data_IF_416324401130
#
_entry.id   IF_416324401130
#
_cell.length_a   1.000
_cell.length_b   1.000
_cell.length_c   1.000
_cell.angle_alpha   90.00
_cell.angle_beta   90.00
_cell.angle_gamma   90.00
#
_symmetry.space_group_name_H-M   'P 1'
#
loop_
_entity.id
_entity.type
_entity.pdbx_description
1 polymer ?
#
# COMPACT_ATOMS: atom_id res chain seq x y z
N UNK A 1 16.35 7.06 0.19
CA UNK A 1 16.40 6.00 1.56
C UNK A 1 15.70 5.09 0.97
N UNK A 2 15.59 3.98 1.53
CA UNK A 2 14.65 2.59 1.25
C UNK A 2 13.32 2.58 1.67
N UNK A 3 12.72 2.99 2.87
CA UNK A 3 11.76 3.75 3.24
C UNK A 3 10.95 4.45 2.41
N UNK A 4 11.50 5.57 1.73
CA UNK A 4 11.09 6.75 0.99
C UNK A 4 10.44 5.69 -0.18
N UNK A 5 11.51 5.16 -0.80
CA UNK A 5 10.62 3.74 -2.10
C UNK A 5 9.79 2.99 -1.95
N UNK A 6 9.53 2.50 -1.22
CA UNK A 6 8.58 1.64 -0.86
C UNK A 6 7.86 2.23 -0.66
N UNK A 7 7.09 3.58 0.22
CA UNK A 7 6.20 4.77 0.34
C UNK A 7 5.88 5.06 -1.10
N UNK A 8 6.69 5.82 -1.86
CA UNK A 8 6.38 6.14 -3.15
C UNK A 8 5.73 4.65 -4.24
N UNK A 9 6.16 3.73 -3.81
CA UNK A 9 5.85 2.44 -4.53
C UNK A 9 4.19 2.19 -4.05
N UNK A 10 4.00 2.21 -3.02
CA UNK A 10 2.36 2.09 -2.20
C UNK A 10 1.73 3.21 -2.64
N UNK A 11 2.33 4.49 -2.73
CA UNK A 11 1.48 5.47 -3.34
C UNK A 11 1.25 5.14 -5.11
N UNK A 12 2.22 4.96 -5.66
CA UNK A 12 1.81 4.63 -7.21
C UNK A 12 0.57 3.35 -7.41
N UNK A 13 0.77 2.21 -6.57
CA UNK A 13 -0.11 1.64 -6.57
C UNK A 13 -1.49 1.43 -5.74
N UNK A 14 -1.37 2.39 -5.02
CA UNK A 14 -3.11 3.43 -4.52
C UNK A 14 -3.59 4.34 -5.38
N UNK A 15 -3.06 4.85 -6.46
CA UNK A 15 -3.27 5.67 -7.71
C UNK A 15 -4.83 4.64 -8.35
N UNK A 16 -4.26 3.75 -8.63
CA UNK A 16 -5.01 2.57 -9.50
C UNK A 16 -6.80 2.67 -8.55
N UNK A 17 -6.39 2.62 -7.36
CA UNK A 17 -7.64 2.02 -6.53
C UNK A 17 -8.79 3.26 -6.87
N UNK A 18 -8.66 3.94 -7.58
CA UNK A 18 -10.17 5.05 -8.38
C UNK A 18 -10.73 4.16 -9.34
N UNK A 19 -10.21 2.95 -10.08
CA UNK A 19 -11.04 1.92 -11.08
C UNK A 19 -11.76 1.20 -9.95
N UNK A 20 -11.50 0.71 -8.75
CA UNK A 20 -12.64 0.14 -7.99
C UNK A 20 -13.01 0.64 -6.81
N UNK A 21 -14.38 0.32 -7.14
CA UNK A 21 -15.66 1.03 -6.55
C UNK A 21 -15.11 1.39 -4.85
N UNK A 22 -15.31 2.70 -4.74
CA UNK A 22 -14.95 2.90 -2.99
C UNK A 22 -15.88 2.26 -1.99
N UNK A 23 -15.41 1.37 -1.81
CA UNK A 23 -15.93 0.14 -0.39
C UNK A 23 -14.43 0.29 0.45
N UNK A 24 -13.61 0.81 0.35
CA UNK A 24 -12.85 0.83 1.16
C UNK A 24 -13.09 1.76 2.50
N UNK A 25 -12.44 0.65 3.83
CA UNK A 25 -12.69 1.18 4.98
C UNK A 25 -11.63 2.72 5.39
N UNK A 26 -12.79 3.32 5.96
CA UNK A 26 -12.40 5.24 5.74
C UNK A 26 -11.94 5.67 4.10
N UNK A 27 -12.60 4.53 3.32
CA UNK A 27 -12.24 5.50 1.66
C UNK A 27 -11.03 5.76 0.84
N UNK A 28 -10.85 6.99 0.28
CA UNK A 28 -9.82 6.73 -0.20
C UNK A 28 -8.29 7.36 0.95
N UNK A 29 -8.87 7.75 1.63
CA UNK A 29 -7.94 7.98 2.88
C UNK A 29 -7.26 7.22 3.71
N UNK A 30 -8.37 6.35 3.62
CA UNK A 30 -7.82 4.90 4.76
C UNK A 30 -7.64 4.05 4.03
N UNK A 31 -7.80 3.81 1.94
CA UNK A 31 -7.10 2.65 1.47
C UNK A 31 -5.52 3.61 1.15
N UNK A 32 -5.28 4.75 1.34
CA UNK A 32 -3.97 5.35 1.15
C UNK A 32 -3.52 4.76 2.27
N UNK A 33 -3.64 5.46 3.89
CA UNK A 33 -2.60 5.08 4.64
C UNK A 33 -2.51 3.24 5.01
N UNK A 34 -3.28 2.45 4.59
CA UNK A 34 -3.32 0.78 4.67
C UNK A 34 -1.91 0.68 3.21
N UNK A 35 -2.54 1.08 2.40
CA UNK A 35 -1.38 0.63 0.93
C UNK A 35 0.34 1.17 1.36
N UNK A 36 0.19 1.99 2.04
CA UNK A 36 1.55 2.94 2.61
C UNK A 36 2.05 1.84 3.50
N UNK A 37 1.28 1.67 4.43
CA UNK A 37 1.67 0.45 5.62
C UNK A 37 2.11 -0.54 5.38
N UNK A 38 1.42 -1.38 4.72
CA UNK A 38 1.36 -2.54 4.31
C UNK A 38 2.86 -2.56 3.09
N UNK A 39 2.73 -1.88 2.39
CA UNK A 39 4.12 -1.39 1.28
C UNK A 39 4.98 -0.83 2.27
N UNK A 40 5.89 -0.64 3.69
CA UNK A 40 6.19 -0.23 4.53
C UNK A 40 6.64 -1.71 4.75
N UNK A 41 5.78 -2.32 5.82
CA UNK A 41 5.69 -3.95 6.47
C UNK A 41 6.74 -4.82 5.57
N UNK A 42 5.99 -4.68 4.42
CA UNK A 42 6.61 -6.19 3.68
C UNK A 42 8.05 -5.60 3.12
N UNK A 43 8.31 -4.36 2.96
CA UNK A 43 9.48 -3.84 2.58
C UNK A 43 10.60 -4.25 3.53
N UNK A 44 10.38 -3.70 4.88
CA UNK A 44 11.09 -4.08 6.12
C UNK A 44 10.94 -5.39 6.14
N UNK A 45 10.03 -6.00 5.87
CA UNK A 45 10.42 -7.51 6.00
C UNK A 45 11.55 -8.34 5.23
N UNK A 46 11.28 -7.89 4.00
CA UNK A 46 12.47 -8.09 2.95
C UNK A 46 13.82 -7.63 3.22
N UNK A 47 13.75 -6.36 3.61
CA UNK A 47 15.31 -5.67 4.32
C UNK A 47 15.82 -6.37 5.28
N UNK A 48 15.35 -7.21 6.20
CA UNK A 48 15.56 -8.10 7.19
C UNK A 48 14.97 -7.18 8.36
N UNK A 49 13.94 -6.25 9.26
CA UNK A 49 13.80 -4.98 9.27
C UNK A 49 14.85 -4.28 9.83
N UNK A 50 15.47 -3.56 8.50
CA UNK A 50 16.48 -2.86 8.45
C UNK A 50 16.42 -2.01 7.16
N UNK A 51 16.44 -0.47 7.21
CA UNK A 51 16.03 0.37 6.27
C UNK A 51 17.48 1.08 5.45
N UNK A 52 17.63 0.23 4.53
CA UNK A 52 18.63 0.64 3.46
C UNK A 52 19.16 1.68 3.52
N UNK A 53 20.11 1.99 3.19
CA UNK A 53 20.69 3.33 3.24
C UNK A 53 21.09 3.95 1.23
N UNK A 54 21.06 5.11 0.76
CA UNK A 54 21.06 5.33 -0.16
C UNK A 54 22.23 4.69 -1.45
N UNK A 55 23.33 4.53 -1.08
CA UNK A 55 24.36 3.47 -1.75
C UNK A 55 23.84 2.15 -2.47
N UNK A 56 22.60 1.51 -1.57
CA UNK A 56 22.36 0.18 -1.67
C UNK A 56 20.94 0.08 -2.51
N UNK A 57 20.08 0.88 -2.61
CA UNK A 57 19.06 0.93 -2.72
C UNK A 57 19.03 0.66 -4.47
N UNK A 58 18.12 -0.13 -4.51
CA UNK A 58 18.31 -0.50 -6.00
C UNK A 58 16.25 -0.56 -6.33
N UNK A 59 16.41 -0.61 -8.09
CA UNK A 59 14.89 -0.79 -8.13
C UNK A 59 14.16 -1.98 -7.59
N UNK A 60 14.83 -2.98 -7.11
CA UNK A 60 14.08 -4.36 -6.86
C UNK A 60 13.72 -3.65 -5.36
N UNK A 61 14.15 -2.91 -4.36
CA UNK A 61 13.95 -1.99 -3.35
C UNK A 61 12.45 -1.79 -3.30
N UNK A 62 12.22 -1.02 -4.59
CA UNK A 62 10.68 -0.74 -4.69
C UNK A 62 9.82 -1.77 -5.23
N UNK A 63 10.26 -3.19 -5.63
CA UNK A 63 9.58 -3.50 -6.15
C UNK A 63 8.86 -4.47 -5.17
N UNK A 64 9.73 -5.07 -4.26
CA UNK A 64 9.66 -5.59 -2.68
C UNK A 64 8.22 -4.59 -2.24
N UNK A 65 7.77 -3.17 -2.20
CA UNK A 65 6.94 -2.73 -1.49
C UNK A 65 5.35 -3.48 -2.39
N UNK A 66 5.41 -3.71 -3.50
CA UNK A 66 4.40 -4.28 -4.43
C UNK A 66 3.08 -5.04 -3.22
N UNK A 67 4.01 -6.17 -3.22
CA UNK A 67 2.68 -6.93 -2.19
C UNK A 67 2.12 -6.85 -1.09
N UNK A 68 2.99 -6.16 -0.25
CA UNK A 68 2.30 -4.69 0.95
C UNK A 68 1.45 -4.12 0.34
N UNK A 69 1.78 -2.97 -0.70
CA UNK A 69 0.62 -2.14 -1.14
C UNK A 69 -0.72 -3.30 -1.82
N UNK A 70 -0.50 -4.06 -2.23
CA UNK A 70 -1.67 -4.99 -2.07
C UNK A 70 -2.35 -5.36 -0.91
N UNK A 71 -1.85 -6.07 -0.54
CA UNK A 71 -2.31 -6.28 0.88
C UNK A 71 -3.11 -5.74 1.71
N UNK A 72 -2.31 -4.16 1.39
CA UNK A 72 -3.29 -3.09 2.56
C UNK A 72 -4.36 -2.75 1.95
N UNK A 73 -4.26 -2.70 0.37
CA UNK A 73 -5.47 -2.57 -0.25
C UNK A 73 -6.74 -3.35 0.33
N UNK A 74 -6.46 -4.58 -0.38
CA UNK A 74 -7.24 -5.78 0.02
C UNK A 74 -7.80 -5.96 1.44
N UNK A 75 -6.99 -5.64 2.46
CA UNK A 75 -7.37 -4.95 3.57
C UNK A 75 -8.45 -4.26 3.93
N UNK A 76 -8.03 -2.89 3.45
CA UNK A 76 -9.07 -1.94 3.57
C UNK A 76 -10.16 -2.30 2.90
N UNK A 77 -10.55 -2.64 1.58
CA UNK A 77 -11.76 -3.15 0.72
C UNK A 77 -12.18 -4.17 1.80
N UNK A 78 -11.70 -5.34 1.95
CA UNK A 78 -12.55 -6.24 2.37
C UNK A 78 -13.20 -5.76 3.54
N UNK A 79 -12.61 -5.39 5.09
CA UNK A 79 -13.03 -4.63 6.28
C UNK A 79 -14.13 -3.70 5.95
N UNK A 80 -14.15 -2.77 4.44
CA UNK A 80 -15.07 -1.65 4.47
C UNK A 80 -16.38 -2.18 3.65
N UNK A 81 -15.78 -3.62 2.93
CA UNK A 81 -17.00 -4.46 2.35
C UNK A 81 -17.92 -4.78 3.41
N UNK A 82 -17.31 -5.77 4.34
CA UNK A 82 -17.80 -6.57 5.42
C UNK A 82 -18.44 -5.87 6.13
N UNK A 83 -18.35 -4.21 6.74
CA UNK A 83 -18.99 -3.22 7.25
C UNK A 83 -20.84 -2.58 6.32
N UNK A 84 -20.66 -3.28 5.19
CA UNK A 84 -21.81 -2.63 4.44
C UNK A 84 -21.49 -1.55 4.04
N UNK A 85 -20.32 -0.73 3.84
CA UNK A 85 -20.08 0.10 3.04
C UNK A 85 -20.47 0.35 1.37
N UNK A 86 -22.12 1.38 1.05
CA UNK A 86 -22.36 1.24 -0.68
C UNK A 86 -21.22 1.37 -0.94
N UNK A 87 -21.10 0.77 -2.40
CA UNK A 87 -20.51 1.25 -3.18
C UNK A 87 -20.87 2.92 -3.51
N UNK A 88 -19.72 3.56 -3.56
CA UNK A 88 -20.04 4.75 -4.33
C UNK A 88 -19.63 4.33 -5.68
N UNK A 89 -21.18 4.69 -6.67
CA UNK A 89 -20.65 4.50 -8.17
C UNK A 89 -19.91 5.94 -8.54
N UNK A 90 -18.93 5.55 -9.72
CA UNK A 90 -18.63 6.80 -10.34
C UNK A 90 -19.36 7.42 -10.93
#
# INVERSE_FOLDING_TARGET
MAALAWVMMGLAIWHFAIFIPDRFWGGIVGSLICAIVGAVIVGLIFAGFTVPGNDTITVMTAIEAIPGALLGLLAAYAIGARRGNPPLHL
#
